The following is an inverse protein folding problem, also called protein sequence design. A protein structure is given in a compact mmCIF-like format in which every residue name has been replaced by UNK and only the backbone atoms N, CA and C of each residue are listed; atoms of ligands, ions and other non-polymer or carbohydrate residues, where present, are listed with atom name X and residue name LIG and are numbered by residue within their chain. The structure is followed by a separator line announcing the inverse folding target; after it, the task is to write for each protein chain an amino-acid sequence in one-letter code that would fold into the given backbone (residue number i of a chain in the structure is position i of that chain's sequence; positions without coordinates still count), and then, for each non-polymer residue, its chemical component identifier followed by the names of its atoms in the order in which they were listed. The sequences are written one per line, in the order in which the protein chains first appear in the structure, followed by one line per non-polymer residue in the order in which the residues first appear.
data_IF_083619940776
#
_entry.id   IF_083619940776
#
_cell.length_a   1.000
_cell.length_b   1.000
_cell.length_c   1.000
_cell.angle_alpha   90.00
_cell.angle_beta   90.00
_cell.angle_gamma   90.00
#
_symmetry.space_group_name_H-M   'P 1'
#
loop_
_entity.id
_entity.type
_entity.pdbx_description
1 polymer ?
#
# COMPACT_ATOMS: atom_id res chain seq x y z
N UNK A 1 67.11 35.96 -79.21
CA UNK A 1 66.22 36.43 -79.36
C UNK A 1 65.18 36.05 -78.98
N UNK A 2 64.33 36.96 -77.42
CA UNK A 2 63.03 36.08 -76.73
C UNK A 2 63.61 35.32 -75.53
N UNK A 3 63.83 36.10 -74.12
CA UNK A 3 63.61 35.78 -72.97
C UNK A 3 62.52 34.81 -72.78
N UNK A 4 62.59 33.68 -71.95
CA UNK A 4 61.64 32.86 -71.29
C UNK A 4 61.18 33.74 -69.78
N UNK A 5 60.41 33.66 -69.20
CA UNK A 5 59.98 33.73 -67.96
C UNK A 5 59.83 33.51 -66.68
N UNK A 6 60.26 33.94 -65.60
CA UNK A 6 60.40 33.60 -64.30
C UNK A 6 59.44 32.44 -63.64
N UNK A 7 59.64 31.68 -63.01
CA UNK A 7 59.06 30.67 -62.04
C UNK A 7 58.76 31.15 -61.20
N UNK A 8 57.53 31.37 -60.41
CA UNK A 8 57.26 31.97 -59.47
C UNK A 8 57.67 30.68 -58.49
N UNK A 9 57.65 31.22 -57.16
CA UNK A 9 57.80 30.14 -55.99
C UNK A 9 56.62 29.70 -55.27
N UNK A 10 56.21 28.15 -55.66
CA UNK A 10 55.40 27.58 -54.83
C UNK A 10 54.88 27.55 -53.67
N UNK A 11 53.82 28.67 -53.39
CA UNK A 11 53.48 28.61 -51.74
C UNK A 11 53.26 27.54 -51.09
N UNK A 12 54.00 28.00 -49.77
CA UNK A 12 54.00 27.21 -48.70
C UNK A 12 52.41 26.81 -48.28
N UNK A 13 51.93 25.19 -47.97
CA UNK A 13 50.41 24.92 -47.42
C UNK A 13 50.25 25.29 -46.63
N UNK A 14 48.78 26.32 -46.13
CA UNK A 14 48.31 26.82 -45.30
C UNK A 14 47.44 25.54 -43.98
N UNK A 15 47.82 26.05 -42.95
CA UNK A 15 47.10 24.79 -41.85
C UNK A 15 45.94 25.27 -41.49
N UNK A 16 45.40 23.91 -41.89
CA UNK A 16 43.53 24.05 -41.67
C UNK A 16 43.04 24.78 -40.62
N UNK A 17 41.67 25.29 -40.43
CA UNK A 17 41.78 25.75 -39.08
C UNK A 17 41.11 24.68 -37.79
N UNK A 18 41.43 24.74 -36.70
CA UNK A 18 40.74 24.46 -35.58
C UNK A 18 39.34 23.62 -35.14
N UNK A 19 39.11 22.87 -35.75
CA UNK A 19 37.65 21.53 -35.33
C UNK A 19 37.23 22.16 -34.00
N UNK A 20 36.11 23.23 -34.14
CA UNK A 20 35.81 23.76 -32.81
C UNK A 20 34.76 22.46 -31.97
N UNK A 21 35.06 21.58 -31.31
CA UNK A 21 34.80 20.66 -30.69
C UNK A 21 34.10 21.00 -29.30
N UNK A 22 33.47 21.92 -28.80
CA UNK A 22 33.03 22.26 -27.57
C UNK A 22 31.55 22.76 -27.28
N UNK A 23 30.66 22.44 -28.06
CA UNK A 23 28.99 23.26 -28.51
C UNK A 23 28.18 22.10 -28.84
N UNK A 24 28.13 20.71 -28.33
CA UNK A 24 27.40 19.95 -27.85
C UNK A 24 27.34 19.61 -26.51
N UNK A 25 27.32 19.77 -25.02
CA UNK A 25 26.90 19.31 -23.83
C UNK A 25 25.88 19.46 -23.12
N UNK A 26 25.76 21.11 -23.39
CA UNK A 26 24.93 22.28 -22.41
C UNK A 26 23.11 21.75 -23.56
N UNK A 27 23.08 21.01 -24.38
CA UNK A 27 21.72 21.43 -24.45
C UNK A 27 20.71 19.92 -24.54
N UNK A 28 21.58 18.63 -24.17
CA UNK A 28 20.76 17.45 -23.90
C UNK A 28 19.81 17.48 -22.57
N UNK A 29 20.19 18.52 -21.50
CA UNK A 29 19.31 18.93 -20.16
C UNK A 29 18.08 19.20 -20.77
N UNK A 30 18.48 20.93 -21.29
CA UNK A 30 16.81 21.30 -21.65
C UNK A 30 15.94 20.72 -22.70
N UNK A 31 16.28 19.74 -23.31
CA UNK A 31 15.84 19.02 -24.60
C UNK A 31 14.96 17.50 -23.77
N UNK A 32 15.67 17.17 -22.62
CA UNK A 32 14.49 16.12 -21.87
C UNK A 32 14.01 16.45 -20.42
N UNK A 33 13.68 17.66 -20.33
CA UNK A 33 12.51 18.51 -19.37
C UNK A 33 11.66 18.56 -20.29
N UNK A 34 12.00 18.91 -21.30
CA UNK A 34 10.83 19.71 -22.84
C UNK A 34 10.32 18.29 -23.25
N UNK A 35 10.74 17.46 -23.65
CA UNK A 35 10.10 16.22 -24.26
C UNK A 35 9.37 15.12 -23.58
N UNK A 36 9.90 15.88 -21.81
CA UNK A 36 8.57 15.07 -20.68
C UNK A 36 7.47 15.39 -20.63
N UNK A 37 7.19 16.63 -21.30
CA UNK A 37 6.11 17.92 -20.77
C UNK A 37 4.86 17.39 -21.92
N UNK A 38 5.37 16.84 -23.39
CA UNK A 38 4.31 16.43 -24.39
C UNK A 38 4.38 15.24 -24.83
N UNK A 39 4.77 14.00 -23.77
CA UNK A 39 4.56 12.48 -23.88
C UNK A 39 4.07 12.01 -23.06
N UNK A 40 3.11 11.94 -22.78
CA UNK A 40 2.14 11.14 -21.37
C UNK A 40 2.81 9.82 -21.24
N UNK A 41 3.95 9.93 -20.50
CA UNK A 41 4.15 7.85 -20.11
C UNK A 41 5.79 8.52 -20.14
N UNK A 42 6.29 9.32 -20.45
CA UNK A 42 7.99 9.18 -20.94
C UNK A 42 8.91 9.38 -19.53
N UNK A 43 8.20 9.41 -18.64
CA UNK A 43 8.64 8.84 -17.27
C UNK A 43 7.91 7.60 -16.63
N UNK A 44 8.85 6.78 -16.26
CA UNK A 44 8.41 5.83 -15.36
C UNK A 44 7.36 6.62 -14.31
N UNK A 45 5.77 6.10 -14.48
CA UNK A 45 4.78 6.52 -13.48
C UNK A 45 5.33 5.74 -12.05
N UNK A 46 5.42 6.54 -10.89
CA UNK A 46 6.02 5.78 -9.79
C UNK A 46 4.19 4.88 -9.82
N UNK A 47 3.94 3.83 -9.40
CA UNK A 47 3.02 3.32 -8.91
C UNK A 47 2.77 3.11 -7.24
N UNK A 48 1.61 4.26 -6.99
CA UNK A 48 1.48 4.03 -5.25
C UNK A 48 0.45 2.88 -4.97
N UNK A 49 0.57 2.02 -4.50
CA UNK A 49 -0.06 1.05 -3.51
C UNK A 49 -0.91 1.93 -2.68
N UNK A 50 -2.24 1.88 -2.64
CA UNK A 50 -3.18 2.65 -1.28
C UNK A 50 -3.49 1.61 -0.78
N UNK A 51 -3.99 1.79 0.59
CA UNK A 51 -4.92 0.58 1.72
C UNK A 51 -5.16 1.44 2.79
N UNK A 52 -5.75 0.36 3.44
CA UNK A 52 -6.28 1.33 5.16
C UNK A 52 -4.93 0.24 6.00
N UNK A 53 -4.90 1.04 7.41
CA UNK A 53 -4.08 0.19 8.39
C UNK A 53 -4.86 0.70 9.65
N UNK A 54 -4.72 -0.05 10.64
CA UNK A 54 -5.16 0.51 11.86
C UNK A 54 -4.05 0.30 13.16
N UNK A 55 -4.11 1.14 14.08
CA UNK A 55 -2.88 1.69 15.52
C UNK A 55 -3.78 -0.23 15.98
N UNK A 56 -2.20 -0.56 16.89
CA UNK A 56 -2.40 -1.51 17.80
C UNK A 56 -1.31 -1.82 18.89
N UNK A 57 -0.88 -0.68 19.22
CA UNK A 57 -0.08 -0.46 20.24
C UNK A 57 0.31 1.15 20.29
N UNK A 58 1.14 1.57 21.67
CA UNK A 58 1.13 3.17 21.57
C UNK A 58 2.49 2.88 21.21
N UNK A 59 2.79 4.56 20.24
CA UNK A 59 4.07 4.57 19.92
C UNK A 59 4.02 4.55 18.25
N UNK A 60 2.80 4.70 17.53
CA UNK A 60 2.83 4.19 16.11
C UNK A 60 2.61 3.05 15.32
N UNK A 61 2.45 2.02 16.09
CA UNK A 61 2.29 0.94 15.44
C UNK A 61 1.20 0.57 14.81
N UNK A 62 0.80 0.05 13.66
CA UNK A 62 0.29 0.02 12.56
C UNK A 62 -0.23 -1.56 12.00
N UNK A 63 -1.34 -2.21 12.46
CA UNK A 63 -1.37 -3.57 11.42
C UNK A 63 -2.03 -2.40 9.74
N UNK A 64 -1.59 -3.53 9.00
CA UNK A 64 -2.22 -3.45 7.68
C UNK A 64 -1.68 -4.39 6.50
N UNK A 65 -2.11 -5.26 5.16
CA UNK A 65 -1.85 -5.72 4.34
C UNK A 65 -0.58 -5.71 3.95
N UNK A 66 0.30 -7.09 3.99
CA UNK A 66 1.64 -7.11 3.29
C UNK A 66 1.74 -6.39 1.89
N UNK A 67 0.94 -7.11 1.28
CA UNK A 67 1.18 -6.75 -0.54
C UNK A 67 0.82 -5.13 -0.63
N UNK A 68 0.40 -4.13 0.73
CA UNK A 68 -0.47 -2.68 0.29
C UNK A 68 1.03 -2.65 0.50
N UNK A 69 2.29 -3.02 1.23
CA UNK A 69 3.36 -1.66 1.42
C UNK A 69 5.05 -2.68 0.77
N UNK A 70 4.45 -4.18 0.43
CA UNK A 70 5.58 -4.86 -0.16
C UNK A 70 6.33 -4.46 -1.25
N UNK A 71 7.36 -4.08 -1.20
CA UNK A 71 8.72 -3.83 -2.18
C UNK A 71 8.46 -1.90 -2.62
N UNK A 72 7.81 -1.11 -1.42
CA UNK A 72 7.93 0.09 -1.24
C UNK A 72 9.05 0.86 -1.09
N UNK A 73 9.77 1.43 -1.74
CA UNK A 73 10.89 2.79 -1.55
C UNK A 73 10.34 3.78 -0.50
N UNK A 74 9.33 3.94 -0.81
CA UNK A 74 8.50 4.84 0.95
C UNK A 74 7.06 4.24 1.20
N UNK A 75 6.99 4.13 2.23
CA UNK A 75 5.76 3.77 2.96
C UNK A 75 5.09 5.75 3.76
N UNK A 76 4.22 6.42 3.72
CA UNK A 76 3.22 7.22 3.91
C UNK A 76 1.66 6.55 4.56
N UNK A 77 1.72 6.80 6.05
CA UNK A 77 0.28 6.87 7.00
C UNK A 77 -0.27 8.29 7.24
N UNK A 78 -1.25 8.21 6.35
CA UNK A 78 -2.45 9.39 7.01
C UNK A 78 -2.92 9.39 7.39
N UNK A 79 -3.55 10.17 8.79
CA UNK A 79 -4.13 10.47 9.84
C UNK A 79 -4.49 11.65 10.01
N UNK A 80 -5.85 11.85 10.19
CA UNK A 80 -6.76 13.00 10.80
C UNK A 80 -6.00 14.35 9.72
N UNK A 81 -5.80 13.91 8.72
CA UNK A 81 -5.13 14.80 6.78
C UNK A 81 -3.66 14.80 7.34
N UNK A 82 -3.07 14.40 8.73
CA UNK A 82 -1.79 14.32 8.49
C UNK A 82 -1.21 13.43 7.92
N UNK A 83 -0.38 13.82 7.43
CA UNK A 83 1.29 12.81 6.52
C UNK A 83 2.34 12.56 7.51
N UNK A 84 2.43 11.41 7.64
CA UNK A 84 3.47 10.54 8.70
C UNK A 84 3.94 9.22 7.89
N UNK A 85 5.87 9.80 7.83
CA UNK A 85 6.03 8.75 7.76
C UNK A 85 6.27 7.51 8.51
N UNK A 86 6.26 6.53 7.73
CA UNK A 86 6.74 4.96 8.53
C UNK A 86 7.42 3.78 7.88
N UNK A 87 7.69 3.38 8.25
CA UNK A 87 8.71 1.78 8.19
C UNK A 87 8.06 0.37 8.54
N UNK A 88 7.98 -0.31 7.55
CA UNK A 88 7.61 -1.51 7.72
C UNK A 88 8.89 -2.14 8.68
N UNK A 89 8.51 -2.60 9.79
CA UNK A 89 9.26 -3.21 10.83
C UNK A 89 9.11 -4.60 10.91
N UNK A 90 7.81 -4.76 10.43
CA UNK A 90 7.70 -6.99 10.26
C UNK A 90 6.52 -6.69 8.86
N UNK A 91 7.30 -7.84 8.16
CA UNK A 91 6.51 -7.93 6.69
C UNK A 91 6.20 -9.68 6.73
N UNK A 92 4.99 -10.06 6.36
CA UNK A 92 4.85 -11.73 6.54
C UNK A 92 3.60 -11.84 5.08
N UNK A 93 4.37 -11.94 3.74
CA UNK A 93 3.75 -12.49 2.62
C UNK A 93 2.62 -13.44 2.70
N UNK A 94 3.25 -14.27 3.32
CA UNK A 94 2.43 -15.77 3.71
C UNK A 94 1.50 -15.73 4.44
N UNK A 95 1.05 -14.14 5.15
CA UNK A 95 -0.04 -14.53 5.85
C UNK A 95 -0.54 -12.83 5.43
N UNK A 96 -0.12 -12.71 4.62
CA UNK A 96 -0.56 -10.82 3.91
C UNK A 96 -0.65 -9.65 4.97
N UNK A 97 0.31 -10.09 5.93
CA UNK A 97 0.58 -9.17 7.19
C UNK A 97 2.00 -7.86 6.96
N UNK A 98 1.35 -6.76 7.54
CA UNK A 98 2.73 -5.77 7.29
C UNK A 98 2.49 -5.14 8.85
N UNK A 99 3.66 -5.07 9.80
CA UNK A 99 3.80 -4.37 10.75
C UNK A 99 4.18 -3.00 10.38
N UNK A 100 3.73 -1.51 10.34
CA UNK A 100 4.56 -0.74 10.28
C UNK A 100 4.68 0.12 11.54
N UNK A 101 5.75 1.13 11.73
CA UNK A 101 6.13 1.72 12.73
C UNK A 101 5.77 3.35 12.46
N UNK A 102 5.11 4.48 12.37
CA UNK A 102 4.89 5.63 12.16
C UNK A 102 6.09 6.26 12.80
N UNK A 103 6.73 7.39 12.08
CA UNK A 103 7.30 8.18 12.45
C UNK A 103 7.20 9.48 13.63
N UNK A 104 7.69 9.92 14.47
CA UNK A 104 6.91 10.74 15.69
C UNK A 104 5.86 10.76 15.65
N UNK A 105 5.05 9.32 15.86
CA UNK A 105 4.02 9.14 16.04
C UNK A 105 2.98 9.87 16.71
N UNK A 106 1.76 10.51 16.46
CA UNK A 106 0.89 11.11 17.56
C UNK A 106 -0.11 9.99 18.60
N UNK A 107 -0.33 10.30 19.36
CA UNK A 107 -1.62 9.45 20.27
C UNK A 107 -2.47 9.10 19.53
N UNK A 108 -2.33 7.85 18.18
CA UNK A 108 -2.79 7.37 17.06
C UNK A 108 -3.81 6.51 18.16
N UNK A 109 -5.18 6.25 18.14
CA UNK A 109 -5.92 5.17 19.33
C UNK A 109 -5.26 4.14 18.49
N UNK A 110 -5.15 2.73 19.95
CA UNK A 110 -5.48 1.40 19.60
C UNK A 110 -6.58 0.93 19.61
N UNK A 111 -6.61 0.48 18.85
CA UNK A 111 -7.56 -0.69 18.44
C UNK A 111 -7.84 -2.06 19.33
N UNK A 112 -8.93 -2.35 19.73
CA UNK A 112 -9.01 -3.46 20.49
C UNK A 112 -9.21 -4.91 19.70
N UNK A 113 -9.11 -5.80 20.11
CA UNK A 113 -8.54 -7.18 19.22
C UNK A 113 -9.48 -8.13 19.72
N UNK A 114 -10.30 -8.73 19.17
CA UNK A 114 -11.35 -9.70 19.34
C UNK A 114 -10.41 -10.95 19.71
N UNK A 115 -10.82 -11.67 21.41
CA UNK A 115 -10.78 -13.05 21.87
C UNK A 115 -11.34 -14.20 21.19
N UNK A 116 -12.35 -13.61 20.88
CA UNK A 116 -13.41 -14.90 20.71
C UNK A 116 -13.80 -14.87 19.06
N UNK A 117 -13.58 -15.82 18.12
CA UNK A 117 -13.45 -16.35 16.96
C UNK A 117 -15.28 -16.05 16.22
N UNK A 118 -15.42 -14.88 14.90
CA UNK A 118 -16.23 -15.27 14.62
C UNK A 118 -16.87 -16.37 14.31
N UNK A 119 -18.15 -15.95 14.00
CA UNK A 119 -18.96 -17.53 13.48
C UNK A 119 -20.10 -16.83 12.46
N UNK A 120 -20.13 -18.17 11.15
CA UNK A 120 -21.08 -18.06 10.13
C UNK A 120 -22.29 -17.33 10.52
N UNK A 121 -23.04 -16.31 10.02
CA UNK A 121 -23.91 -15.23 10.66
C UNK A 121 -24.08 -14.28 11.12
N UNK A 122 -22.37 -13.78 11.56
CA UNK A 122 -22.27 -12.40 12.68
C UNK A 122 -21.91 -11.38 11.75
N UNK A 123 -23.02 -10.22 12.10
CA UNK A 123 -22.84 -9.26 11.39
C UNK A 123 -21.41 -8.77 11.69
N UNK A 124 -20.59 -8.23 10.82
CA UNK A 124 -18.89 -7.57 10.73
C UNK A 124 -19.29 -6.38 9.96
N UNK A 125 -18.47 -5.12 10.41
CA UNK A 125 -18.27 -4.45 9.58
C UNK A 125 -16.48 -3.56 9.36
N UNK A 126 -16.53 -3.60 8.15
CA UNK A 126 -15.44 -3.14 7.39
C UNK A 126 -15.20 -1.79 7.19
N UNK A 127 -13.92 -1.07 8.30
CA UNK A 127 -13.94 0.02 8.22
C UNK A 127 -12.38 0.93 7.55
N UNK A 128 -12.95 0.92 6.54
CA UNK A 128 -11.45 1.87 5.47
C UNK A 128 -11.41 2.70 4.72
N UNK A 129 -10.13 3.09 3.79
CA UNK A 129 -10.25 4.43 3.25
C UNK A 129 -10.22 3.47 1.27
N UNK A 130 -11.57 3.75 1.25
CA UNK A 130 -11.85 3.50 -0.20
C UNK A 130 -10.49 4.15 -1.17
N UNK A 131 -10.24 4.19 -1.98
CA UNK A 131 -9.81 4.79 -3.28
C UNK A 131 -10.49 6.15 -3.79
N UNK A 132 -9.50 7.07 -3.31
CA UNK A 132 -10.03 8.32 -3.17
C UNK A 132 -10.63 9.10 -2.18
N UNK A 133 -11.12 8.26 -0.84
CA UNK A 133 -11.48 8.78 0.37
C UNK A 133 -10.63 9.05 0.90
N UNK A 134 -10.71 10.56 2.01
CA UNK A 134 -10.30 11.54 2.63
C UNK A 134 -10.49 10.90 3.95
N UNK A 135 -11.66 10.30 4.33
CA UNK A 135 -12.32 9.88 5.94
C UNK A 135 -12.47 7.97 5.48
N UNK A 136 -12.28 7.63 6.59
CA UNK A 136 -12.75 6.31 6.72
C UNK A 136 -14.14 5.93 6.14
N UNK A 137 -14.74 4.99 5.76
CA UNK A 137 -16.11 4.70 5.23
C UNK A 137 -16.34 3.21 6.00
N UNK A 138 -17.59 2.95 6.80
CA UNK A 138 -18.10 2.00 6.95
C UNK A 138 -18.45 0.48 6.00
N UNK A 139 -18.04 -0.62 5.82
CA UNK A 139 -18.93 -1.23 5.12
C UNK A 139 -19.13 -2.32 5.64
N UNK A 140 -20.95 -2.54 6.52
CA UNK A 140 -21.02 -3.30 6.72
C UNK A 140 -21.74 -5.20 5.56
N UNK A 141 -20.97 -6.33 6.46
CA UNK A 141 -21.55 -7.21 5.75
C UNK A 141 -21.59 -8.82 6.65
N UNK A 142 -21.71 -10.08 6.18
CA UNK A 142 -21.60 -10.89 7.16
C UNK A 142 -20.60 -11.96 7.06
N UNK A 143 -20.54 -12.52 7.88
CA UNK A 143 -19.39 -13.87 7.95
C UNK A 143 -19.83 -14.81 7.65
N UNK A 144 -19.69 -15.42 5.88
CA UNK A 144 -20.32 -16.54 5.21
C UNK A 144 -19.40 -17.92 5.48
N UNK A 145 -18.24 -17.18 5.75
CA UNK A 145 -17.14 -18.79 6.12
C UNK A 145 -15.94 -18.02 7.26
N UNK A 146 -15.43 -19.27 8.09
CA UNK A 146 -14.33 -19.19 8.63
C UNK A 146 -13.36 -20.66 8.81
N UNK A 147 -12.21 -20.22 9.18
CA UNK A 147 -10.94 -21.08 8.55
C UNK A 147 -10.56 -21.65 6.93
N UNK A 148 -11.24 -21.21 6.36
CA UNK A 148 -10.92 -21.00 4.73
C UNK A 148 -9.15 -20.74 4.50
N UNK A 149 -9.03 -21.29 3.33
CA UNK A 149 -7.74 -20.61 2.56
C UNK A 149 -7.75 -20.36 1.14
N UNK A 150 -6.79 -19.54 0.63
CA UNK A 150 -7.38 -18.65 -0.74
C UNK A 150 -5.45 -18.72 -1.57
N UNK A 151 -5.36 -19.07 -2.38
CA UNK A 151 -4.36 -19.05 -3.51
C UNK A 151 -4.61 -17.26 -3.67
N UNK A 152 -3.63 -16.72 -3.49
CA UNK A 152 -2.71 -15.57 -3.66
C UNK A 152 -2.42 -14.95 -5.21
N UNK A 153 -2.15 -13.88 -5.43
CA UNK A 153 -1.86 -13.34 -6.83
C UNK A 153 -0.48 -14.02 -7.42
N UNK A 154 0.71 -14.36 -6.42
CA UNK A 154 1.98 -14.96 -6.41
C UNK A 154 1.71 -16.59 -5.93
N UNK A 155 1.01 -17.01 -5.87
CA UNK A 155 0.90 -18.71 -5.68
C UNK A 155 0.79 -18.52 -4.25
N UNK A 156 0.89 -17.75 -3.09
CA UNK A 156 0.65 -17.93 -1.81
C UNK A 156 -0.23 -18.67 -1.82
N UNK A 157 -0.46 -19.28 -0.80
CA UNK A 157 -1.46 -19.44 0.43
C UNK A 157 -1.99 -19.08 1.11
N UNK A 158 -2.86 -18.30 1.31
CA UNK A 158 -3.44 -17.78 2.66
C UNK A 158 -4.28 -18.42 3.54
N UNK A 159 -3.73 -18.69 4.53
CA UNK A 159 -4.75 -19.43 5.61
C UNK A 159 -5.46 -18.41 6.76
N UNK A 160 -6.47 -19.57 7.57
CA UNK A 160 -7.20 -18.65 8.73
C UNK A 160 -7.88 -17.36 8.25
N UNK A 161 -8.72 -17.97 6.57
CA UNK A 161 -9.66 -16.89 6.59
C UNK A 161 -10.96 -16.96 7.10
N UNK A 162 -11.66 -15.50 7.26
CA UNK A 162 -12.71 -15.27 7.30
C UNK A 162 -12.97 -15.06 5.93
N UNK A 163 -14.52 -15.66 5.36
CA UNK A 163 -14.83 -15.33 4.23
C UNK A 163 -16.33 -14.20 4.64
N UNK A 164 -16.55 -13.25 3.53
CA UNK A 164 -17.60 -12.51 3.97
C UNK A 164 -18.52 -12.78 2.48
N UNK A 165 -20.01 -12.19 3.06
CA UNK A 165 -21.21 -11.91 1.79
C UNK A 165 -20.69 -11.66 0.93
N UNK A 166 -20.18 -9.93 1.49
CA UNK A 166 -19.76 -8.83 0.23
C UNK A 166 -18.22 -8.56 -0.54
N UNK A 167 -18.39 -8.33 -1.43
CA UNK A 167 -16.66 -8.04 -1.84
C UNK A 167 -15.84 -6.89 -1.38
N UNK A 168 -14.68 -6.91 -1.10
CA UNK A 168 -14.33 -5.81 -1.42
C UNK A 168 -13.43 -5.10 -1.94
N UNK A 169 -13.83 -3.23 -2.05
CA UNK A 169 -13.01 -2.24 -3.20
C UNK A 169 -11.96 -2.44 -3.02
N UNK A 170 -11.43 -1.76 -3.91
CA UNK A 170 -9.72 -0.98 -3.36
C UNK A 170 -9.60 0.23 -2.65
N UNK A 171 -8.52 -0.26 -1.54
CA UNK A 171 -8.65 0.64 -0.83
C UNK A 171 -8.55 0.04 1.13
N UNK A 172 -9.74 -1.14 0.91
CA UNK A 172 -9.49 -1.59 2.27
C UNK A 172 -8.90 -2.92 2.34
N UNK A 173 -7.75 -2.90 1.51
CA UNK A 173 -6.76 -4.11 1.96
C UNK A 173 -6.26 -3.55 3.35
N UNK A 174 -6.01 -4.61 4.22
CA UNK A 174 -5.56 -4.15 5.95
C UNK A 174 -6.42 -3.30 6.48
N UNK A 175 -7.70 -2.98 6.01
CA UNK A 175 -8.97 -2.32 6.68
C UNK A 175 -9.17 -3.46 7.99
N UNK A 176 -9.39 -3.01 9.09
CA UNK A 176 -9.91 -3.83 10.14
C UNK A 176 -11.45 -4.23 9.95
N UNK A 177 -11.59 -5.55 9.69
CA UNK A 177 -13.10 -6.15 9.76
C UNK A 177 -13.37 -6.21 11.75
N UNK A 178 -14.29 -5.23 12.23
CA UNK A 178 -15.00 -5.45 13.33
C UNK A 178 -16.19 -6.11 14.21
N UNK A 179 -16.29 -6.77 15.02
CA UNK A 179 -17.42 -7.44 15.48
C UNK A 179 -18.29 -6.07 15.92
N UNK A 180 -19.23 -6.02 16.43
CA UNK A 180 -20.44 -5.33 17.48
C UNK A 180 -19.86 -4.55 18.25
N UNK A 181 -18.65 -5.19 18.98
CA UNK A 181 -18.61 -4.43 20.10
C UNK A 181 -17.16 -3.57 20.25
N UNK A 182 -17.12 -3.15 18.58
CA UNK A 182 -15.96 -2.58 17.38
C UNK A 182 -14.39 -3.01 17.69
N UNK A 183 -14.36 -4.71 18.09
CA UNK A 183 -13.45 -5.58 18.34
C UNK A 183 -12.94 -5.78 16.91
N UNK A 184 -11.72 -6.01 16.73
CA UNK A 184 -11.16 -6.66 15.06
C UNK A 184 -11.04 -7.45 14.98
N UNK A 185 -12.07 -8.58 14.32
CA UNK A 185 -12.16 -9.92 14.12
C UNK A 185 -11.04 -10.39 13.12
N UNK A 186 -10.87 -9.57 12.04
CA UNK A 186 -9.79 -9.91 11.15
C UNK A 186 -9.60 -8.67 10.44
N UNK A 187 -8.61 -8.88 9.42
CA UNK A 187 -7.89 -7.88 8.66
C UNK A 187 -8.01 -8.24 7.17
N UNK A 188 -8.79 -6.96 6.03
CA UNK A 188 -9.30 -7.42 5.15
C UNK A 188 -7.88 -7.58 4.07
N UNK A 189 -7.36 -8.77 3.38
CA UNK A 189 -6.75 -9.06 2.36
C UNK A 189 -7.28 -8.66 1.35
N UNK A 190 -8.84 -8.77 0.71
CA UNK A 190 -9.01 -9.08 -0.76
C UNK A 190 -10.49 -9.76 -1.07
N UNK A 191 -11.07 -9.55 -2.19
CA UNK A 191 -12.12 -10.42 -2.84
C UNK A 191 -11.68 -11.37 -3.99
N UNK A 192 -11.91 -12.60 -3.85
CA UNK A 192 -11.99 -13.48 -4.88
C UNK A 192 -13.37 -14.22 -5.12
N UNK A 193 -13.46 -15.10 -6.45
CA UNK A 193 -14.61 -15.76 -7.00
C UNK A 193 -14.35 -17.10 -7.38
N UNK A 194 -15.01 -17.91 -7.04
CA UNK A 194 -14.74 -19.48 -7.44
C UNK A 194 -15.48 -19.01 -8.65
N UNK A 195 -14.81 -20.18 -9.65
CA UNK A 195 -15.15 -20.26 -11.21
C UNK A 195 -16.52 -20.18 -11.49
N UNK A 196 -17.44 -19.65 -12.07
CA UNK A 196 -18.89 -19.70 -11.95
C UNK A 196 -19.51 -19.13 -10.72
N UNK A 197 -19.02 -18.91 -9.29
CA UNK A 197 -19.27 -18.48 -7.88
C UNK A 197 -19.63 -16.94 -7.84
N UNK A 198 -20.55 -16.12 -7.08
CA UNK A 198 -21.06 -15.16 -6.13
C UNK A 198 -19.02 -14.66 -6.00
N UNK A 199 -18.48 -13.40 -5.99
CA UNK A 199 -17.21 -12.79 -5.35
C UNK A 199 -17.50 -12.47 -3.89
N UNK A 200 -17.01 -12.90 -3.20
CA UNK A 200 -16.77 -13.01 -1.64
C UNK A 200 -16.18 -12.28 -1.29
N UNK A 201 -15.92 -11.21 -0.10
CA UNK A 201 -14.61 -10.84 0.44
C UNK A 201 -13.87 -11.79 1.25
N UNK A 202 -12.54 -11.62 1.65
CA UNK A 202 -11.20 -12.42 2.69
C UNK A 202 -10.89 -11.31 3.74
N UNK A 203 -10.85 -11.73 4.52
CA UNK A 203 -10.29 -11.34 5.89
C UNK A 203 -9.38 -12.37 6.84
N UNK A 204 -7.67 -12.05 6.52
CA UNK A 204 -7.37 -13.07 7.43
C UNK A 204 -7.47 -12.92 9.06
N UNK A 205 -7.99 -13.98 9.41
CA UNK A 205 -8.34 -13.71 11.21
C UNK A 205 -7.37 -12.60 11.99
N UNK A 206 -7.56 -12.01 12.52
CA UNK A 206 -7.28 -11.15 13.98
C UNK A 206 -6.16 -12.15 14.59
N UNK A 207 -6.84 -13.47 14.80
CA UNK A 207 -6.02 -14.61 15.52
C UNK A 207 -4.42 -14.83 15.21
N UNK A 208 -4.64 -15.36 13.77
CA UNK A 208 -3.48 -15.39 12.79
C UNK A 208 -2.12 -14.05 13.21
N UNK A 209 -2.75 -12.95 12.76
CA UNK A 209 -1.91 -11.70 13.19
C UNK A 209 -1.57 -11.86 14.69
N UNK A 210 -2.20 -11.84 15.73
CA UNK A 210 -2.05 -12.24 17.38
C UNK A 210 -1.31 -12.96 17.47
N UNK A 211 -1.06 -14.95 16.81
CA UNK A 211 -0.11 -15.52 16.60
C UNK A 211 1.38 -15.07 16.34
N UNK A 212 1.12 -14.23 14.70
CA UNK A 212 1.91 -13.60 14.43
C UNK A 212 3.44 -12.59 15.27
N UNK A 213 2.81 -11.39 15.56
CA UNK A 213 3.18 -11.12 16.92
C UNK A 213 3.68 -11.29 18.28
N UNK A 214 2.74 -12.36 18.80
CA UNK A 214 3.27 -12.99 19.61
C UNK A 214 4.49 -13.51 19.81
N UNK A 215 4.85 -13.77 18.15
CA UNK A 215 6.18 -14.33 18.11
C UNK A 215 7.55 -13.57 18.38
N UNK A 216 7.31 -12.50 18.52
CA UNK A 216 7.61 -11.15 18.32
C UNK A 216 8.13 -10.45 19.67
N UNK A 217 7.43 -10.94 20.49
CA UNK A 217 7.27 -10.32 21.88
C UNK A 217 6.14 -9.24 22.13
N UNK A 218 5.06 -8.95 20.88
CA UNK A 218 4.58 -7.58 21.18
C UNK A 218 3.35 -7.99 22.25
N UNK A 219 3.00 -7.24 22.82
CA UNK A 219 1.66 -7.15 23.96
C UNK A 219 1.01 -6.53 22.90
N UNK A 220 -0.70 -7.44 23.18
CA UNK A 220 -1.50 -6.75 22.45
C UNK A 220 -3.04 -6.79 23.18
N UNK A 221 -3.75 -5.78 22.70
CA UNK A 221 -4.48 -4.99 23.49
C UNK A 221 -5.93 -5.99 23.56
N UNK A 222 -6.13 -7.66 23.71
CA UNK A 222 -7.26 -8.34 23.48
C UNK A 222 -8.70 -8.21 24.55
N UNK A 223 -9.43 -8.54 23.86
CA UNK A 223 -10.98 -8.32 24.36
C UNK A 223 -11.69 -9.30 24.14
N UNK A 224 -12.26 -9.71 25.62
CA UNK A 224 -13.52 -10.96 25.06
C UNK A 224 -15.17 -10.29 25.17
N UNK A 225 -16.37 -10.55 24.95
CA UNK A 225 -17.13 -10.13 24.87
C UNK A 225 -17.97 -9.45 23.57
N UNK A 226 -18.59 -10.26 22.63
CA UNK A 226 -19.47 -9.08 21.20
C UNK A 226 -20.96 -9.78 21.68
N UNK A 227 -21.61 -8.74 21.24
CA UNK A 227 -23.48 -9.18 21.63
C UNK A 227 -23.19 -9.83 19.63
N UNK A 228 -24.79 -10.10 20.14
CA UNK A 228 -25.23 -10.94 18.26
C UNK A 228 -26.16 -9.84 17.88
N UNK A 229 -26.57 -8.50 17.85
CA UNK A 229 -26.97 -7.66 17.93
C UNK A 229 -26.30 -6.43 16.69
N UNK A 230 -27.06 -6.71 15.33
CA UNK A 230 -26.27 -5.87 14.23
C UNK A 230 -25.46 -4.80 14.60
N UNK A 231 -24.58 -4.12 14.75
CA UNK A 231 -23.80 -2.60 14.75
C UNK A 231 -24.77 -1.87 13.62
N UNK A 232 -24.83 -0.85 13.86
CA UNK A 232 -24.84 0.20 12.67
C UNK A 232 -23.71 0.66 12.19
N UNK A 233 -23.84 1.05 10.97
CA UNK A 233 -22.73 1.42 10.30
C UNK A 233 -21.93 2.73 11.10
N UNK A 234 -22.91 3.88 11.84
CA UNK A 234 -22.60 4.76 12.19
C UNK A 234 -21.46 4.49 13.82
N UNK A 235 -22.55 3.58 14.12
CA UNK A 235 -21.55 2.66 15.44
C UNK A 235 -20.18 1.75 15.16
N UNK A 236 -19.89 1.39 14.22
CA UNK A 236 -18.55 0.81 13.95
C UNK A 236 -17.47 2.07 13.85
N UNK A 237 -18.28 3.04 13.08
CA UNK A 237 -17.34 4.37 12.74
C UNK A 237 -16.46 4.82 13.61
N UNK A 238 -17.84 5.45 15.04
CA UNK A 238 -17.43 6.06 16.31
C UNK A 238 -16.56 4.99 16.86
N UNK A 239 -16.79 3.82 17.16
CA UNK A 239 -15.69 2.80 17.93
C UNK A 239 -14.44 2.75 17.46
N UNK A 240 -13.99 2.48 15.83
CA UNK A 240 -13.00 2.09 15.18
C UNK A 240 -11.92 2.88 14.32
N UNK A 241 -13.29 4.16 14.02
CA UNK A 241 -12.45 5.04 13.10
C UNK A 241 -11.71 5.83 13.84
N UNK A 242 -11.44 6.36 15.18
CA UNK A 242 -10.11 6.64 15.37
C UNK A 242 -8.88 5.92 15.21
N UNK A 243 -8.93 5.05 15.41
CA UNK A 243 -7.70 4.01 14.84
C UNK A 243 -7.26 3.59 13.51
N UNK A 244 -8.46 4.26 12.71
CA UNK A 244 -7.95 3.62 11.63
C UNK A 244 -7.23 4.78 10.53
N UNK A 245 -6.83 3.93 9.92
CA UNK A 245 -5.15 4.98 8.95
C UNK A 245 -5.66 4.80 7.34
N UNK A 246 -5.24 5.73 6.57
CA UNK A 246 -4.78 5.58 5.28
C UNK A 246 -3.50 4.77 5.21
N UNK A 247 -2.82 3.87 4.16
CA UNK A 247 -1.58 3.77 4.14
C UNK A 247 -1.41 3.75 2.73
N UNK A 248 -0.39 4.52 2.23
CA UNK A 248 -0.27 4.84 0.42
C UNK A 248 1.71 4.21 0.74
N UNK A 249 2.14 3.18 -0.32
CA UNK A 249 3.40 3.00 -0.57
C UNK A 249 3.61 3.54 -2.01
N UNK A 250 4.62 3.97 -2.01
CA UNK A 250 5.52 4.02 -3.45
C UNK A 250 6.44 3.25 -3.92
N UNK A 251 5.83 2.54 -4.97
CA UNK A 251 6.75 1.67 -5.16
C UNK A 251 8.07 2.04 -6.49
N UNK A 252 9.17 1.80 -6.33
CA UNK A 252 10.50 2.16 -6.94
C UNK A 252 10.18 2.32 -8.69
N UNK A 253 10.63 3.20 -9.05
CA UNK A 253 10.45 3.15 -10.99
C UNK A 253 11.00 2.03 -11.44
N UNK A 254 9.49 1.54 -12.62
CA UNK A 254 10.40 0.24 -13.00
C UNK A 254 10.00 -1.23 -12.40
N UNK A 255 9.42 -0.92 -10.90
CA UNK A 255 8.58 -2.30 -10.54
C UNK A 255 7.50 -2.65 -11.48
N UNK A 256 7.90 -4.37 -11.73
CA UNK A 256 6.53 -5.05 -12.24
C UNK A 256 5.35 -5.49 -11.51
#
# INVERSE_FOLDING_TARGET
MTDELPLEPEGEPQPLPPRRWWVPFLSLLLAGALLATFIPGLLPRERTGSGTGFGIAAGGYVLTAAHVVRGASEIAVYWEGQRHRATAIALSPDHDLALLVMDNAPPLPVASLALDRPKVGDAVVAVGHPTGAAQPLPLPTHVVGVGWWAVGPETTVLRDLIATQDPFRPGYSGAPLVNEAGQVVGIVTGSAAAEGGPEVGFAVSIHRAVDWLAGRGMALPLASGGSSLPVREGEALDLIGPAVVRVEARLPPGSR
#
